data_IF_945647517851
#
_entry.id   IF_945647517851
#
_cell.length_a   1.000
_cell.length_b   1.000
_cell.length_c   1.000
_cell.angle_alpha   90.00
_cell.angle_beta   90.00
_cell.angle_gamma   90.00
#
_symmetry.space_group_name_H-M   'P 1'
#
loop_
_entity.id
_entity.type
_entity.pdbx_description
1 polymer ?
#
# COMPACT_ATOMS: atom_id res chain seq x y z
N UNK A 1 -5.39 36.51 -42.96
CA UNK A 1 -4.97 35.90 -42.26
C UNK A 1 -4.42 35.95 -41.05
N UNK A 2 -4.73 37.07 -40.32
CA UNK A 2 -4.46 37.24 -38.57
C UNK A 2 -5.72 36.49 -37.96
N UNK A 3 -7.06 36.19 -38.67
CA UNK A 3 -7.84 35.57 -37.59
C UNK A 3 -7.54 33.99 -37.10
N UNK A 4 -7.32 33.60 -38.77
CA UNK A 4 -6.73 31.82 -38.46
C UNK A 4 -5.58 31.43 -37.55
N UNK A 5 -4.94 32.52 -37.81
CA UNK A 5 -3.69 31.87 -36.44
C UNK A 5 -4.37 32.47 -35.05
N UNK A 6 -5.23 33.61 -35.08
CA UNK A 6 -6.00 32.95 -33.52
C UNK A 6 -6.62 32.35 -33.33
N UNK A 7 -7.57 31.68 -34.12
CA UNK A 7 -8.34 30.74 -34.29
C UNK A 7 -7.49 29.54 -33.23
N UNK A 8 -6.66 29.22 -34.32
CA UNK A 8 -5.61 28.22 -34.46
C UNK A 8 -4.63 28.36 -32.77
N UNK A 9 -4.29 29.51 -32.46
CA UNK A 9 -3.59 29.42 -30.65
C UNK A 9 -4.59 29.45 -29.90
N UNK A 10 -6.04 29.75 -30.07
CA UNK A 10 -6.58 29.52 -28.94
C UNK A 10 -7.07 28.11 -28.69
N UNK A 11 -7.15 27.63 -30.25
CA UNK A 11 -7.05 25.62 -30.28
C UNK A 11 -6.33 24.59 -29.53
N UNK A 12 -5.06 24.84 -30.08
CA UNK A 12 -4.13 24.69 -29.64
C UNK A 12 -3.89 25.12 -28.01
N UNK A 13 -4.04 25.64 -27.11
CA UNK A 13 -4.42 26.55 -25.70
C UNK A 13 -5.17 25.67 -25.03
N UNK A 14 -6.74 25.29 -25.65
CA UNK A 14 -7.80 24.58 -25.34
C UNK A 14 -7.24 23.00 -25.54
N UNK A 15 -6.75 22.44 -26.04
CA UNK A 15 -6.04 20.92 -26.07
C UNK A 15 -5.10 20.53 -25.40
N UNK A 16 -3.79 22.00 -25.41
CA UNK A 16 -3.18 21.53 -24.28
C UNK A 16 -3.58 21.85 -23.00
N UNK A 17 -4.57 22.63 -22.42
CA UNK A 17 -5.22 22.86 -21.30
C UNK A 17 -6.15 21.11 -20.67
N UNK A 18 -7.00 20.77 -21.82
CA UNK A 18 -7.65 19.87 -21.47
C UNK A 18 -6.79 18.35 -21.36
N UNK A 19 -5.52 18.44 -22.10
CA UNK A 19 -4.44 17.27 -22.05
C UNK A 19 -4.04 16.90 -20.42
N UNK A 20 -3.66 18.54 -20.34
CA UNK A 20 -3.15 18.52 -18.96
C UNK A 20 -3.94 18.33 -17.85
N UNK A 21 -5.08 18.74 -17.43
CA UNK A 21 -6.56 18.14 -16.94
C UNK A 21 -6.65 17.12 -16.82
N UNK A 22 -6.89 16.41 -17.92
CA UNK A 22 -7.24 14.58 -17.77
C UNK A 22 -5.94 14.36 -17.42
N UNK A 23 -3.97 15.05 -17.35
CA UNK A 23 -2.95 14.04 -16.98
C UNK A 23 -2.87 14.11 -15.06
N UNK A 24 -3.96 15.52 -15.14
CA UNK A 24 -3.65 15.57 -13.43
C UNK A 24 -5.03 14.60 -12.78
N UNK A 25 -5.67 14.37 -13.43
CA UNK A 25 -6.91 13.49 -12.85
C UNK A 25 -6.81 12.17 -12.64
N UNK A 26 -5.91 11.33 -13.92
CA UNK A 26 -5.63 10.62 -13.87
C UNK A 26 -4.54 10.03 -13.06
N UNK A 27 -3.53 10.75 -12.85
CA UNK A 27 -2.70 11.00 -11.86
C UNK A 27 -3.28 10.75 -9.90
N UNK A 28 -4.47 11.42 -9.72
CA UNK A 28 -5.20 12.28 -8.46
C UNK A 28 -5.86 10.53 -8.21
N UNK A 29 -6.48 9.68 -9.19
CA UNK A 29 -7.32 8.43 -9.56
C UNK A 29 -6.17 7.57 -9.07
N UNK A 30 -5.14 7.82 -10.10
CA UNK A 30 -4.22 6.30 -9.61
C UNK A 30 -3.44 6.62 -7.85
N UNK A 31 -3.28 7.53 -7.34
CA UNK A 31 -2.61 8.23 -6.18
C UNK A 31 -3.95 7.51 -5.01
N UNK A 32 -5.19 7.70 -5.28
CA UNK A 32 -5.90 7.23 -4.60
C UNK A 32 -6.29 5.87 -4.24
N UNK A 33 -6.02 5.29 -5.64
CA UNK A 33 -6.35 3.74 -5.81
C UNK A 33 -5.21 2.96 -5.23
N UNK A 34 -3.92 3.66 -5.24
CA UNK A 34 -2.68 3.02 -4.48
C UNK A 34 -3.23 2.97 -2.73
N UNK A 35 -3.40 4.07 -2.28
CA UNK A 35 -3.69 4.81 -0.97
C UNK A 35 -4.60 3.79 -0.71
N UNK A 36 -5.89 3.38 -1.10
CA UNK A 36 -6.93 2.58 -0.56
C UNK A 36 -6.30 1.03 -0.61
N UNK A 37 -5.75 0.52 -1.39
CA UNK A 37 -5.04 -0.88 -1.82
C UNK A 37 -4.02 -1.09 -0.51
N UNK A 38 -3.34 0.49 -0.34
CA UNK A 38 -1.84 -0.11 0.73
C UNK A 38 -2.67 -0.11 2.05
N UNK A 39 -4.06 1.28 2.69
CA UNK A 39 -4.54 1.08 4.02
C UNK A 39 -5.63 -0.40 3.95
N UNK A 40 -6.16 -0.60 2.63
CA UNK A 40 -6.31 -2.12 2.51
C UNK A 40 -5.60 -3.09 3.09
N UNK A 41 -4.44 -3.35 2.63
CA UNK A 41 -3.11 -4.61 2.73
C UNK A 41 -3.33 -4.28 4.43
N UNK A 42 -2.64 -3.20 4.52
CA UNK A 42 -2.25 -2.93 6.09
C UNK A 42 -3.52 -3.43 6.97
N UNK A 43 -4.77 -2.84 7.21
CA UNK A 43 -5.54 -2.85 7.52
C UNK A 43 -5.84 -4.83 7.99
N UNK A 44 -6.06 -5.43 6.74
CA UNK A 44 -5.74 -6.91 6.72
C UNK A 44 -4.70 -7.47 7.44
N UNK A 45 -3.84 -7.04 7.02
CA UNK A 45 -2.34 -7.11 8.12
C UNK A 45 -2.48 -7.36 9.32
N UNK A 46 -3.22 -6.27 10.18
CA UNK A 46 -3.67 -5.85 11.43
C UNK A 46 -4.41 -6.98 11.67
N UNK A 47 -5.68 -7.40 11.27
CA UNK A 47 -6.87 -7.81 11.93
C UNK A 47 -6.15 -9.68 11.95
N UNK A 48 -5.61 -9.93 10.96
CA UNK A 48 -5.11 -11.24 10.84
C UNK A 48 -4.38 -11.32 11.84
N UNK A 49 -3.15 -10.76 12.41
CA UNK A 49 -2.11 -10.67 13.49
C UNK A 49 -2.88 -10.84 14.55
N UNK A 50 -3.98 -9.77 14.83
CA UNK A 50 -4.38 -9.81 16.20
C UNK A 50 -5.19 -10.91 16.49
N UNK A 51 -6.18 -11.69 15.32
CA UNK A 51 -6.49 -13.08 15.19
C UNK A 51 -5.84 -14.30 15.79
N UNK A 52 -4.22 -13.97 15.33
CA UNK A 52 -3.58 -15.01 15.40
C UNK A 52 -2.53 -15.49 16.73
N UNK A 53 -2.24 -13.67 17.22
CA UNK A 53 -2.10 -13.52 19.03
C UNK A 53 -2.84 -12.16 19.72
N UNK A 54 -3.82 -13.22 20.17
CA UNK A 54 -4.98 -12.40 20.63
C UNK A 54 -4.08 -11.68 22.05
N UNK A 55 -3.25 -11.90 22.56
CA UNK A 55 -2.55 -11.12 23.49
C UNK A 55 -1.62 -10.58 23.47
N UNK A 56 -1.33 -10.09 21.92
CA UNK A 56 -0.43 -9.56 21.92
C UNK A 56 -1.36 -7.87 21.39
N UNK A 57 -0.86 -6.79 22.84
CA UNK A 57 -1.79 -5.60 22.65
C UNK A 57 -1.09 -4.48 21.86
N UNK A 58 0.69 -4.82 21.67
CA UNK A 58 1.01 -3.31 21.02
C UNK A 58 2.22 -4.06 20.36
N UNK A 59 2.79 -3.56 19.09
CA UNK A 59 3.77 -3.74 18.06
C UNK A 59 4.97 -2.92 17.83
N UNK A 60 5.54 -2.40 19.02
CA UNK A 60 6.39 -0.95 18.73
C UNK A 60 7.36 -1.18 17.55
N UNK A 61 7.98 -0.28 16.69
CA UNK A 61 8.97 -0.72 15.91
C UNK A 61 9.68 1.28 15.80
N UNK A 62 10.62 1.36 15.79
CA UNK A 62 11.87 1.97 15.43
C UNK A 62 10.86 2.62 13.95
N UNK A 63 11.32 4.28 14.36
CA UNK A 63 10.90 5.18 13.09
C UNK A 63 12.33 6.16 13.02
N UNK A 64 12.40 6.35 11.58
CA UNK A 64 13.47 7.19 11.06
C UNK A 64 12.99 9.01 10.93
N UNK A 65 11.49 9.11 10.81
CA UNK A 65 10.86 10.01 10.71
C UNK A 65 10.20 10.23 12.15
N UNK A 66 10.97 10.92 12.94
CA UNK A 66 10.76 11.37 14.43
C UNK A 66 10.12 12.94 14.24
N UNK A 67 10.14 14.26 13.11
CA UNK A 67 9.96 14.79 13.12
C UNK A 67 7.88 15.43 13.11
N UNK A 68 7.65 14.17 12.51
CA UNK A 68 6.74 14.40 12.14
C UNK A 68 5.16 14.29 13.53
N UNK A 69 6.37 14.03 14.59
CA UNK A 69 5.27 13.94 15.94
C UNK A 69 5.47 15.11 17.46
N UNK A 70 4.41 15.25 17.92
CA UNK A 70 4.29 16.56 18.92
C UNK A 70 4.99 15.71 19.75
N UNK A 71 6.15 16.64 20.69
CA UNK A 71 6.45 16.36 22.10
C UNK A 71 5.03 15.58 22.97
N UNK A 72 4.26 16.52 22.71
CA UNK A 72 2.94 15.63 23.59
C UNK A 72 2.00 14.16 23.39
N UNK A 73 2.40 13.88 22.01
CA UNK A 73 2.31 12.80 21.71
C UNK A 73 3.09 11.26 22.63
N UNK A 74 4.17 11.73 23.23
CA UNK A 74 5.26 10.42 23.80
C UNK A 74 5.02 9.92 25.03
N UNK A 75 5.33 8.83 25.28
CA UNK A 75 4.89 8.47 26.42
C UNK A 75 6.63 7.70 26.41
N UNK A 76 7.17 7.80 27.66
CA UNK A 76 8.35 6.59 27.86
C UNK A 76 8.24 5.44 28.27
N UNK A 77 9.02 4.61 27.83
CA UNK A 77 8.64 2.99 27.82
C UNK A 77 9.04 2.45 29.28
N UNK A 78 9.68 3.27 30.50
CA UNK A 78 9.62 3.17 31.41
C UNK A 78 7.83 3.25 32.72
N UNK A 79 7.08 3.94 31.60
CA UNK A 79 5.49 3.97 31.46
C UNK A 79 5.16 2.61 31.97
N UNK A 80 6.07 2.11 30.38
CA UNK A 80 5.38 0.44 29.83
C UNK A 80 5.87 -0.72 31.11
N UNK A 81 6.82 -0.33 31.76
CA UNK A 81 7.17 -1.74 32.11
C UNK A 81 6.56 -1.33 34.38
N UNK A 82 6.13 -1.04 34.57
CA UNK A 82 5.92 -0.45 35.83
C UNK A 82 4.55 -1.08 36.05
N UNK A 83 4.39 -1.88 36.97
CA UNK A 83 3.14 -3.07 36.98
C UNK A 83 1.93 -2.09 37.21
N UNK A 84 0.79 -2.41 36.69
CA UNK A 84 -0.60 -1.50 37.16
C UNK A 84 -0.61 -0.10 36.50
N UNK A 85 -0.06 0.41 35.68
CA UNK A 85 0.15 1.61 34.79
C UNK A 85 -1.77 1.44 33.88
N UNK A 86 -2.41 1.94 33.74
CA UNK A 86 -3.44 2.11 32.58
C UNK A 86 -3.05 3.21 31.50
N UNK A 87 -1.88 2.49 30.98
CA UNK A 87 -1.61 2.26 29.38
C UNK A 87 -2.87 2.89 28.67
N UNK A 88 -3.05 4.17 28.21
CA UNK A 88 -3.97 4.43 27.42
C UNK A 88 -4.31 3.98 26.16
N UNK A 89 -5.63 2.72 25.68
CA UNK A 89 -5.47 2.19 24.60
C UNK A 89 -5.43 3.18 23.11
N UNK A 90 -4.53 4.48 23.58
CA UNK A 90 -4.78 5.32 22.36
C UNK A 90 -3.20 5.79 21.80
N UNK A 91 -2.08 4.82 22.49
CA UNK A 91 -0.73 5.45 22.50
C UNK A 91 -0.13 4.73 21.41
N UNK A 92 0.64 5.10 20.51
CA UNK A 92 0.56 5.07 19.05
C UNK A 92 2.23 5.11 18.82
N UNK A 93 3.12 6.17 19.98
CA UNK A 93 4.34 6.27 19.87
C UNK A 93 5.02 6.89 21.25
N UNK A 94 6.22 6.24 21.60
CA UNK A 94 6.90 5.98 22.26
C UNK A 94 8.25 6.46 22.12
N UNK A 95 8.84 7.24 23.03
CA UNK A 95 10.35 7.30 22.77
C UNK A 95 11.21 6.33 23.71
N UNK A 96 12.79 6.61 23.71
CA UNK A 96 13.30 5.82 24.37
C UNK A 96 13.62 6.48 25.53
N UNK A 97 14.09 5.65 27.08
CA UNK A 97 14.14 6.62 28.02
C UNK A 97 15.55 7.04 27.87
N UNK A 98 16.47 6.58 27.51
CA UNK A 98 18.40 6.83 27.69
C UNK A 98 18.59 7.26 26.58
N UNK A 99 17.63 7.47 25.35
CA UNK A 99 17.95 8.65 24.18
C UNK A 99 16.58 8.49 23.68
N UNK A 100 16.36 9.81 23.42
CA UNK A 100 14.67 10.85 23.23
C UNK A 100 14.71 10.86 21.67
N UNK A 101 15.75 10.86 21.34
CA UNK A 101 15.89 10.95 19.94
C UNK A 101 15.32 9.98 19.14
N UNK A 102 15.14 8.34 19.67
CA UNK A 102 14.67 7.63 19.42
C UNK A 102 13.33 7.48 19.75
N UNK A 103 12.79 7.07 18.41
CA UNK A 103 11.08 6.85 18.50
C UNK A 103 10.86 6.05 18.05
N UNK A 104 9.60 5.25 18.52
CA UNK A 104 9.00 4.12 18.40
C UNK A 104 7.49 4.25 17.91
N UNK A 105 6.78 3.59 16.81
CA UNK A 105 5.40 3.37 16.60
C UNK A 105 4.72 2.30 17.33
N UNK A 106 3.75 2.42 17.28
CA UNK A 106 3.15 0.74 17.38
C UNK A 106 2.33 0.84 15.89
N UNK A 107 3.05 -0.27 15.66
CA UNK A 107 2.61 -0.31 14.12
C UNK A 107 0.96 -1.40 14.32
N UNK A 108 0.65 -2.05 15.66
CA UNK A 108 -0.35 -2.79 15.26
C UNK A 108 -1.75 -2.20 15.53
N UNK A 109 -1.28 -0.67 16.24
CA UNK A 109 -2.40 -0.02 16.45
C UNK A 109 -2.74 1.04 16.09
N UNK A 110 -1.71 1.54 14.48
CA UNK A 110 -1.85 2.48 14.08
C UNK A 110 -2.74 2.39 12.47
N UNK A 111 -3.51 3.17 12.47
CA UNK A 111 -4.23 3.02 10.84
C UNK A 111 -2.89 3.02 9.76
N UNK A 112 -3.27 2.90 8.75
CA UNK A 112 -2.27 2.85 7.34
C UNK A 112 -2.19 4.38 7.46
N UNK A 113 -3.05 5.51 7.12
CA UNK A 113 -2.48 7.12 7.23
C UNK A 113 -2.04 7.42 8.01
N UNK A 114 -1.68 6.59 9.35
CA UNK A 114 -1.36 7.48 10.39
C UNK A 114 0.19 6.94 10.76
N UNK A 115 0.68 6.05 9.93
CA UNK A 115 1.83 5.24 9.83
C UNK A 115 3.27 6.39 9.53
N UNK A 116 4.28 6.84 9.97
CA UNK A 116 4.94 7.29 9.31
C UNK A 116 5.72 7.09 8.62
N UNK A 117 6.07 7.73 7.47
CA UNK A 117 6.21 7.01 5.76
C UNK A 117 7.69 6.27 5.66
N UNK A 118 8.09 6.17 6.23
CA UNK A 118 9.06 5.08 6.12
C UNK A 118 8.83 3.67 6.36
N UNK A 119 7.38 3.30 7.72
CA UNK A 119 6.88 1.95 7.77
C UNK A 119 5.65 1.91 6.89
N UNK A 120 5.49 3.55 6.31
CA UNK A 120 4.16 3.17 4.83
C UNK A 120 4.81 3.02 4.28
N UNK A 121 5.83 3.11 3.49
CA UNK A 121 6.32 2.76 2.43
C UNK A 121 6.26 1.14 1.71
N UNK A 122 6.55 0.57 2.29
CA UNK A 122 6.29 -0.89 1.47
C UNK A 122 4.84 -1.10 1.76
N UNK A 123 3.68 -1.07 2.21
CA UNK A 123 2.69 -1.17 1.73
C UNK A 123 1.97 -0.35 0.30
N UNK A 124 2.92 1.02 0.80
CA UNK A 124 2.61 1.74 -0.53
C UNK A 124 3.24 1.54 -1.61
N UNK A 125 4.60 0.69 -1.36
CA UNK A 125 5.44 0.31 -3.06
C UNK A 125 4.46 -0.59 -3.47
N UNK A 126 4.34 -1.67 -3.04
CA UNK A 126 3.50 -3.35 -3.22
C UNK A 126 2.21 -2.76 -3.97
N UNK A 127 1.64 -1.71 -3.14
CA UNK A 127 -0.15 -1.57 -3.83
C UNK A 127 0.69 -0.66 -4.98
N UNK A 128 1.42 0.39 -5.24
CA UNK A 128 1.81 0.52 -6.45
C UNK A 128 2.21 -0.52 -7.53
N UNK A 129 2.61 -1.52 -6.87
CA UNK A 129 2.81 -2.44 -8.47
C UNK A 129 1.89 -3.27 -8.60
N UNK A 130 0.85 -3.75 -7.64
CA UNK A 130 -0.16 -4.39 -7.92
C UNK A 130 -1.25 -3.44 -8.66
N UNK A 131 -1.60 -1.77 -8.03
CA UNK A 131 -2.50 -1.25 -9.19
C UNK A 131 -2.11 -0.97 -10.54
N UNK A 132 -0.51 -1.22 -10.47
CA UNK A 132 0.04 -1.19 -12.13
C UNK A 132 -0.48 -2.16 -12.87
N UNK A 133 -0.51 -3.65 -11.98
CA UNK A 133 -0.59 -5.05 -12.80
C UNK A 133 -1.78 -4.86 -13.15
N UNK A 134 -2.76 -4.23 -11.87
CA UNK A 134 -4.51 -4.36 -12.87
C UNK A 134 -4.84 -3.74 -13.64
N UNK A 135 -4.15 -2.48 -13.91
CA UNK A 135 -4.06 -1.28 -14.70
C UNK A 135 -3.89 -2.14 -16.85
N UNK A 136 -2.40 -2.41 -16.26
CA UNK A 136 -1.91 -3.52 -17.21
C UNK A 136 -2.86 -4.45 -17.63
N UNK A 137 -3.54 -5.05 -17.06
CA UNK A 137 -4.07 -6.65 -17.11
C UNK A 137 -5.43 -6.11 -17.82
N UNK A 138 -6.02 -5.36 -17.30
CA UNK A 138 -7.70 -4.21 -17.86
C UNK A 138 -7.32 -4.01 -19.05
N UNK A 139 -6.00 -3.42 -19.03
CA UNK A 139 -5.83 -2.50 -20.51
C UNK A 139 -5.70 -3.60 -21.91
N UNK A 140 -5.14 -4.60 -21.45
CA UNK A 140 -4.94 -6.10 -22.23
C UNK A 140 -5.90 -6.90 -22.60
N UNK A 141 -7.34 -6.49 -21.49
CA UNK A 141 -8.29 -7.43 -21.49
C UNK A 141 -8.13 -8.94 -21.31
N UNK A 142 -7.19 -9.05 -20.22
CA UNK A 142 -6.81 -10.71 -19.85
C UNK A 142 -7.82 -11.10 -19.05
N UNK A 143 -8.08 -12.42 -19.18
CA UNK A 143 -8.67 -13.10 -18.08
C UNK A 143 -8.12 -12.91 -16.54
N UNK A 144 -8.84 -12.31 -15.57
CA UNK A 144 -8.59 -12.37 -14.09
C UNK A 144 -8.47 -14.01 -13.38
N UNK A 145 -7.90 -14.89 -14.09
CA UNK A 145 -7.63 -16.33 -13.50
C UNK A 145 -6.43 -16.49 -12.28
N UNK A 146 -6.36 -17.85 -11.95
CA UNK A 146 -5.73 -18.14 -10.98
C UNK A 146 -3.83 -17.92 -11.38
N UNK A 147 -3.79 -18.19 -12.74
CA UNK A 147 -2.62 -17.90 -13.58
C UNK A 147 -2.38 -16.50 -13.74
N UNK A 148 -3.29 -15.77 -13.83
CA UNK A 148 -2.47 -14.34 -13.77
C UNK A 148 -2.37 -13.85 -12.24
N UNK A 149 -3.23 -14.39 -11.05
CA UNK A 149 -2.79 -13.91 -9.83
C UNK A 149 -1.69 -14.31 -9.46
N UNK A 150 -1.19 -15.45 -9.84
CA UNK A 150 -0.03 -16.07 -9.64
C UNK A 150 1.47 -15.51 -10.19
N UNK A 151 1.19 -15.06 -11.45
CA UNK A 151 2.15 -14.00 -12.47
C UNK A 151 2.38 -12.47 -11.44
N UNK A 152 1.29 -12.19 -11.44
CA UNK A 152 1.17 -10.90 -10.55
C UNK A 152 1.83 -10.69 -9.06
N UNK A 153 1.67 -11.77 -8.10
CA UNK A 153 2.06 -12.25 -7.20
C UNK A 153 3.58 -12.05 -7.18
N UNK A 154 4.13 -12.90 -8.33
CA UNK A 154 5.40 -13.29 -8.34
C UNK A 154 6.57 -11.64 -8.97
N UNK A 155 5.87 -10.85 -9.45
CA UNK A 155 6.16 -9.59 -9.55
C UNK A 155 6.18 -8.46 -8.81
N UNK A 156 5.37 -8.84 -7.73
CA UNK A 156 4.96 -7.45 -6.79
C UNK A 156 6.50 -8.33 -6.02
N UNK A 157 6.73 -9.79 -5.54
CA UNK A 157 7.91 -10.12 -4.74
C UNK A 157 8.85 -10.06 -5.59
N UNK A 158 9.28 -10.19 -6.73
CA UNK A 158 10.40 -9.66 -7.49
C UNK A 158 10.72 -8.01 -7.19
N UNK A 159 9.68 -7.80 -7.06
CA UNK A 159 9.53 -5.96 -7.11
C UNK A 159 10.00 -5.36 -5.66
N UNK A 160 9.76 -6.58 -4.70
CA UNK A 160 9.68 -6.00 -3.04
C UNK A 160 11.34 -6.45 -2.95
N UNK A 161 11.74 -7.49 -3.37
CA UNK A 161 13.17 -8.40 -3.17
C UNK A 161 14.15 -6.66 -3.65
N UNK A 162 14.12 -6.26 -4.85
CA UNK A 162 14.57 -5.40 -5.02
C UNK A 162 14.59 -4.21 -4.53
N UNK A 163 13.97 -4.25 -3.46
CA UNK A 163 13.85 -3.05 -2.34
C UNK A 163 14.30 -3.58 -1.09
N UNK A 164 14.72 -4.81 -0.55
CA UNK A 164 14.60 -5.32 0.79
C UNK A 164 16.25 -5.88 0.72
N UNK A 165 16.77 -6.09 -0.31
CA UNK A 165 17.28 -7.54 -0.35
C UNK A 165 18.83 -7.10 0.61
N UNK A 166 19.16 -5.80 1.24
CA UNK A 166 20.26 -5.31 1.56
C UNK A 166 19.61 -5.07 3.74
N UNK A 167 18.17 -5.40 3.91
CA UNK A 167 17.61 -5.69 4.88
C UNK A 167 16.58 -6.68 5.86
N UNK A 168 16.75 -7.95 4.77
CA UNK A 168 15.88 -8.47 5.11
C UNK A 168 17.15 -10.57 5.09
N UNK A 169 16.65 -11.46 5.43
CA UNK A 169 17.32 -12.75 5.53
C UNK A 169 17.23 -13.03 4.51
N UNK A 170 18.23 -14.27 3.94
CA UNK A 170 18.47 -15.05 2.84
C UNK A 170 17.42 -15.85 2.21
N UNK A 171 16.57 -16.28 3.39
CA UNK A 171 15.55 -16.92 2.59
C UNK A 171 14.50 -16.20 2.29
N UNK A 172 14.17 -14.96 2.36
CA UNK A 172 13.50 -14.40 1.55
C UNK A 172 13.61 -13.76 0.43
N UNK A 173 15.04 -13.61 -0.39
CA UNK A 173 15.18 -13.56 -0.93
C UNK A 173 15.44 -14.63 -2.23
N UNK A 174 15.03 -15.67 -1.73
CA UNK A 174 14.27 -16.85 -2.82
C UNK A 174 13.57 -16.83 -3.87
N UNK A 175 13.24 -17.00 -4.92
CA UNK A 175 12.24 -16.79 -5.83
C UNK A 175 10.89 -17.52 -4.97
N UNK A 176 10.12 -16.59 -5.97
CA UNK A 176 8.72 -16.72 -5.49
C UNK A 176 8.52 -18.00 -5.36
N UNK A 177 8.58 -19.16 -6.42
CA UNK A 177 8.01 -20.48 -6.68
C UNK A 177 8.53 -21.09 -5.37
N UNK A 178 9.68 -20.87 -4.52
CA UNK A 178 9.92 -22.27 -3.75
C UNK A 178 9.52 -21.35 -2.55
N UNK A 179 9.01 -20.34 -2.53
CA UNK A 179 8.66 -19.84 -0.86
C UNK A 179 7.30 -20.48 -0.77
N UNK A 180 7.25 -20.31 1.19
CA UNK A 180 6.24 -20.76 1.53
C UNK A 180 4.94 -20.41 1.58
N UNK A 181 3.87 -21.20 1.35
CA UNK A 181 2.31 -20.42 0.59
C UNK A 181 2.10 -19.68 1.16
N UNK A 182 2.42 -19.12 2.99
CA UNK A 182 1.59 -18.56 3.66
C UNK A 182 2.75 -16.43 3.17
N UNK A 183 3.64 -17.06 2.85
CA UNK A 183 4.70 -15.97 2.00
C UNK A 183 3.77 -15.54 1.03
N UNK A 184 3.68 -16.35 -0.10
CA UNK A 184 3.40 -16.28 -1.33
C UNK A 184 1.80 -15.43 -1.56
N UNK A 185 1.26 -15.81 -0.20
CA UNK A 185 -0.44 -15.30 -0.28
C UNK A 185 -0.47 -13.98 0.61
N UNK A 186 0.81 -13.14 0.72
CA UNK A 186 0.87 -11.73 0.90
C UNK A 186 1.16 -11.32 -0.43
N UNK A 187 1.59 -11.89 -1.35
CA UNK A 187 1.85 -10.99 -2.30
C UNK A 187 0.27 -11.10 -3.30
N UNK A 188 -0.29 -12.86 -3.42
CA UNK A 188 -1.41 -12.32 -3.79
C UNK A 188 -2.34 -11.62 -3.17
N UNK A 189 -2.57 -11.71 -1.95
CA UNK A 189 -3.75 -10.50 -1.61
C UNK A 189 -3.25 -9.25 -1.70
N UNK A 190 -2.03 -8.36 -2.19
CA UNK A 190 -2.27 -7.45 -2.78
C UNK A 190 -2.98 -7.01 -3.92
N UNK A 191 -2.05 -8.04 -4.64
CA UNK A 191 -3.22 -8.03 -6.23
C UNK A 191 -5.01 -8.41 -6.13
N UNK A 192 -5.43 -9.41 -5.17
CA UNK A 192 -6.98 -9.63 -5.71
C UNK A 192 -7.36 -8.35 -4.60
N UNK A 193 -7.02 -7.54 -3.69
CA UNK A 193 -7.52 -6.48 -2.78
C UNK A 193 -7.49 -5.57 -4.46
N UNK A 194 -6.39 -5.25 -4.97
CA UNK A 194 -6.47 -4.25 -5.92
C UNK A 194 -7.22 -4.54 -6.89
N UNK A 195 -7.60 -5.01 -7.41
CA UNK A 195 -8.81 -6.02 -8.60
C UNK A 195 -10.13 -5.96 -7.60
N UNK A 196 -10.30 -6.20 -6.76
CA UNK A 196 -11.54 -5.90 -5.64
C UNK A 196 -11.59 -3.89 -5.15
N UNK A 197 -10.61 -3.80 -5.17
CA UNK A 197 -10.92 -1.89 -5.25
C UNK A 197 -11.14 -1.16 -6.58
N UNK A 198 -10.82 -1.73 -7.36
CA UNK A 198 -10.66 -1.44 -8.91
C UNK A 198 -12.63 -1.38 -9.44
N UNK A 199 -12.94 -2.59 -8.83
CA UNK A 199 -14.10 -2.25 -9.08
C UNK A 199 -15.38 -1.67 -8.37
N UNK A 200 -14.75 -1.53 -6.62
CA UNK A 200 -15.55 -0.98 -5.88
C UNK A 200 -15.43 0.75 -5.76
N UNK A 201 -14.50 0.91 -6.56
CA UNK A 201 -13.89 2.21 -7.36
C UNK A 201 -14.38 3.05 -8.54
N UNK A 202 -14.92 1.81 -9.03
CA UNK A 202 -15.61 2.01 -10.22
C UNK A 202 -14.32 2.56 -11.39
N UNK A 203 -13.37 2.28 -11.15
CA UNK A 203 -12.04 2.85 -12.27
C UNK A 203 -12.07 2.70 -13.36
N UNK A 204 -13.50 1.23 -13.62
CA UNK A 204 -13.39 1.10 -15.05
C UNK A 204 -14.05 2.13 -15.66
N UNK A 205 -14.79 2.91 -15.14
CA UNK A 205 -15.32 4.16 -15.76
C UNK A 205 -14.56 5.16 -16.15
N UNK A 206 -13.59 5.55 -15.26
CA UNK A 206 -12.07 6.42 -15.47
C UNK A 206 -11.44 6.06 -16.79
N UNK A 207 -10.83 4.34 -16.39
CA UNK A 207 -10.09 4.42 -17.02
C UNK A 207 -10.48 3.82 -19.06
N UNK A 208 -11.99 3.45 -19.07
CA UNK A 208 -12.89 3.28 -19.70
C UNK A 208 -12.50 1.54 -20.75
N UNK A 209 -12.71 1.06 -19.94
CA UNK A 209 -12.15 -0.61 -19.64
C UNK A 209 -13.71 -1.38 -18.94
N UNK A 210 -13.74 -2.57 -18.81
CA UNK A 210 -14.72 -3.71 -18.50
C UNK A 210 -14.02 -3.66 -16.35
N UNK A 211 -15.41 -3.99 -15.94
CA UNK A 211 -15.33 -4.67 -14.55
C UNK A 211 -14.47 -5.79 -14.20
N UNK A 212 -13.68 -5.98 -13.29
CA UNK A 212 -13.06 -7.30 -13.08
C UNK A 212 -13.77 -8.01 -12.72
N UNK A 213 -14.06 -9.47 -13.38
CA UNK A 213 -14.19 -10.68 -12.89
C UNK A 213 -13.61 -11.81 -12.64
N UNK A 214 -13.00 -12.24 -11.07
CA UNK A 214 -12.17 -13.38 -10.59
C UNK A 214 -12.94 -14.20 -11.02
N UNK A 215 -12.01 -15.21 -11.74
CA UNK A 215 -12.57 -16.51 -12.44
C UNK A 215 -12.05 -17.37 -10.92
N UNK A 216 -12.91 -17.68 -9.99
CA UNK A 216 -11.99 -19.13 -9.33
C UNK A 216 -11.47 -20.22 -10.08
N UNK A 217 -10.26 -20.81 -9.46
CA UNK A 217 -10.26 -22.62 -10.00
C UNK A 217 -11.49 -23.09 -10.26
N UNK A 218 -11.85 -23.81 -11.23
CA UNK A 218 -12.43 -24.76 -11.47
C UNK A 218 -11.75 -26.11 -10.47
N UNK A 219 -12.73 -26.76 -9.82
CA UNK A 219 -12.63 -27.41 -8.73
C UNK A 219 -13.27 -29.05 -9.54
N UNK A 220 -11.93 -29.41 -9.95
CA UNK A 220 -12.25 -30.53 -10.70
C UNK A 220 -11.80 -31.71 -9.83
#
# INVERSE_FOLDING_TARGET
>A
MQLITSLVCTFLLLLFSITNANSISFKQQFHLFVRKVASTFHENWRQHYISEHPHTRNRFKLTRNASNYNPADFIYPMILTVGSCLVHRNLKVARARHNPSLVYVDILNMAYDELPDDWAYENRATAQVACRQVLRSVRRKRSFDHDLVEQVAEKIHIAWIKRNEFRTSKNMLSAYSVLPETEKDKDRRAFLIACRLYNELRLYDYWKTSPIHLIEPSIE
#
